data_IF_687280091742
#
_entry.id   IF_687280091742
#
_cell.length_a   1.000
_cell.length_b   1.000
_cell.length_c   1.000
_cell.angle_alpha   90.00
_cell.angle_beta   90.00
_cell.angle_gamma   90.00
#
_symmetry.space_group_name_H-M   'P 1'
#
loop_
_entity.id
_entity.type
_entity.pdbx_description
1 polymer ?
#
# COMPACT_ATOMS: atom_id res chain seq x y z
N UNK A 1 -1.61 -3.98 10.49
CA UNK A 1 -2.90 -4.05 9.45
C UNK A 1 -4.15 -4.49 9.55
N UNK A 2 -4.07 -6.08 9.82
CA UNK A 2 -5.59 -6.77 9.91
C UNK A 2 -6.01 -6.03 11.13
N UNK A 3 -5.40 -5.95 12.45
CA UNK A 3 -5.95 -5.27 13.50
C UNK A 3 -7.34 -3.56 13.33
N UNK A 4 -6.80 -2.95 12.60
CA UNK A 4 -7.18 -1.86 11.64
C UNK A 4 -8.08 -2.27 10.63
N UNK A 5 -7.94 -3.09 9.89
CA UNK A 5 -9.05 -3.82 8.57
C UNK A 5 -10.40 -4.64 9.28
N UNK A 6 -9.92 -5.41 10.76
CA UNK A 6 -11.14 -5.51 11.59
C UNK A 6 -11.95 -4.89 11.95
N UNK A 7 -11.05 -3.72 12.40
CA UNK A 7 -11.99 -2.55 12.61
C UNK A 7 -12.84 -1.80 11.83
N UNK A 8 -13.11 -1.94 10.86
CA UNK A 8 -13.54 -1.58 9.39
C UNK A 8 -12.56 -0.11 9.02
N UNK A 9 -11.68 0.16 9.60
CA UNK A 9 -10.85 1.50 9.29
C UNK A 9 -9.83 0.60 8.15
N UNK A 10 -9.29 1.99 6.93
CA UNK A 10 -8.60 2.12 6.24
C UNK A 10 -7.15 2.85 6.89
N UNK A 11 -6.10 2.71 6.78
CA UNK A 11 -5.13 3.47 6.65
C UNK A 11 -5.03 5.13 5.75
N UNK A 12 -5.15 4.42 4.73
CA UNK A 12 -5.22 5.45 3.69
C UNK A 12 -3.72 6.43 2.82
N UNK A 13 -2.77 6.33 3.95
CA UNK A 13 -1.40 6.44 3.67
C UNK A 13 -0.71 5.45 4.38
N UNK A 14 -0.57 4.42 3.76
CA UNK A 14 0.19 3.51 3.76
C UNK A 14 1.46 2.90 3.38
N UNK A 15 2.43 3.48 3.64
CA UNK A 15 3.84 3.33 2.65
C UNK A 15 4.71 2.82 3.98
N UNK A 16 5.86 2.75 3.34
CA UNK A 16 7.35 2.43 3.96
C UNK A 16 7.73 3.22 5.24
N UNK A 17 7.75 4.74 4.58
CA UNK A 17 8.13 6.09 5.36
C UNK A 17 7.00 5.33 6.70
N UNK A 18 5.62 5.28 6.66
CA UNK A 18 4.95 4.92 7.96
C UNK A 18 4.96 3.45 8.77
N UNK A 19 6.44 2.94 8.75
CA UNK A 19 6.83 1.47 9.35
C UNK A 19 7.71 1.65 10.23
N UNK A 20 7.46 1.64 11.66
CA UNK A 20 8.61 2.51 12.01
C UNK A 20 9.15 0.71 12.95
N UNK A 21 10.17 0.65 12.88
CA UNK A 21 11.34 -0.19 13.90
C UNK A 21 11.65 0.27 15.32
N UNK A 22 11.10 -0.39 16.67
CA UNK A 22 11.11 -0.10 17.37
C UNK A 22 12.21 -0.80 18.51
N UNK A 23 13.25 -1.26 19.18
CA UNK A 23 13.66 -1.69 19.78
C UNK A 23 13.06 -2.33 21.02
N UNK A 24 12.33 -3.20 21.41
CA UNK A 24 11.71 -3.74 22.80
C UNK A 24 12.68 -4.27 23.35
N UNK A 25 12.66 -3.82 24.67
CA UNK A 25 14.27 -4.48 25.68
C UNK A 25 13.72 -5.64 26.52
N UNK A 26 11.93 -5.97 26.11
CA UNK A 26 11.41 -7.00 26.87
C UNK A 26 11.43 -8.33 26.35
N UNK A 27 11.54 -8.25 24.94
CA UNK A 27 11.73 -9.13 24.00
C UNK A 27 13.37 -8.74 22.54
N UNK A 28 13.84 -8.30 23.75
CA UNK A 28 15.54 -7.99 22.95
C UNK A 28 15.25 -7.87 21.50
N UNK A 29 14.57 -7.36 21.22
CA UNK A 29 14.60 -7.33 19.70
C UNK A 29 13.72 -5.84 18.94
N UNK A 30 13.76 -5.83 17.57
CA UNK A 30 13.19 -4.60 17.44
C UNK A 30 12.17 -5.32 17.00
N UNK A 31 11.09 -4.72 16.94
CA UNK A 31 9.01 -4.94 16.96
C UNK A 31 8.72 -3.43 15.94
N UNK A 32 8.10 -4.49 14.42
CA UNK A 32 7.22 -3.56 13.74
C UNK A 32 6.27 -2.86 13.90
N UNK A 33 5.67 -1.75 13.49
CA UNK A 33 5.06 -0.92 13.78
C UNK A 33 4.53 -0.10 12.56
N UNK A 34 2.68 -0.10 12.74
CA UNK A 34 2.46 0.83 11.49
C UNK A 34 1.81 1.82 12.17
N UNK A 35 2.65 2.77 11.75
CA UNK A 35 1.97 4.53 12.46
C UNK A 35 1.35 5.75 11.72
N UNK A 36 1.48 6.79 12.29
CA UNK A 36 0.60 7.69 11.29
C UNK A 36 -0.95 7.64 10.83
N UNK A 37 -1.64 7.37 11.55
CA UNK A 37 -3.59 7.01 11.58
C UNK A 37 -3.69 8.36 11.56
N UNK A 38 -3.28 9.57 10.97
CA UNK A 38 -3.98 10.60 10.93
C UNK A 38 -5.37 10.78 9.84
N UNK A 39 -4.95 9.99 8.87
CA UNK A 39 -5.74 10.32 7.44
C UNK A 39 -6.95 8.75 7.43
N UNK A 40 -6.54 8.08 8.84
CA UNK A 40 -7.17 6.56 8.78
C UNK A 40 -8.96 6.91 8.74
N UNK A 41 -9.69 6.55 8.41
CA UNK A 41 -11.62 6.78 8.73
C UNK A 41 -11.53 5.20 8.29
N UNK A 42 -12.75 5.39 8.71
CA UNK A 42 -14.03 4.37 8.28
C UNK A 42 -14.16 3.70 6.82
N UNK A 43 -13.96 2.55 6.14
CA UNK A 43 -14.37 2.02 4.89
C UNK A 43 -15.64 2.43 4.18
N UNK A 44 -16.80 2.40 4.99
CA UNK A 44 -17.97 2.58 4.64
C UNK A 44 -18.54 4.00 4.70
N UNK A 45 -18.23 4.79 5.19
CA UNK A 45 -18.89 6.31 5.27
C UNK A 45 -18.19 7.01 4.34
N UNK A 46 -16.86 6.95 3.58
CA UNK A 46 -16.17 7.85 3.11
C UNK A 46 -17.09 8.70 1.71
N UNK A 47 -17.50 9.72 1.91
CA UNK A 47 -18.07 10.40 1.00
C UNK A 47 -16.71 10.96 -0.12
N UNK A 48 -17.13 10.99 -1.46
CA UNK A 48 -16.11 11.22 -2.69
C UNK A 48 -16.04 12.98 -2.12
N UNK A 49 -15.54 13.68 -1.65
CA UNK A 49 -14.80 14.94 -1.42
C UNK A 49 -14.23 15.21 -2.18
N UNK A 50 -13.76 14.21 -3.45
CA UNK A 50 -12.35 14.29 -4.10
C UNK A 50 -11.38 14.40 -4.10
N UNK A 51 -10.80 14.23 -2.57
CA UNK A 51 -9.64 14.67 -2.04
C UNK A 51 -8.92 13.19 -1.90
N UNK A 52 -7.89 13.11 -2.90
CA UNK A 52 -6.98 12.00 -2.79
C UNK A 52 -5.95 12.73 -1.84
N UNK A 53 -5.58 11.20 -0.89
CA UNK A 53 -4.32 11.94 -0.36
C UNK A 53 -3.52 10.77 -0.11
N UNK A 54 -2.11 10.94 0.48
CA UNK A 54 -1.08 9.62 0.81
C UNK A 54 0.02 9.73 -0.50
N UNK A 55 0.54 8.73 -0.62
CA UNK A 55 2.02 8.91 -1.36
C UNK A 55 1.45 8.35 -2.45
N UNK A 56 1.76 9.08 -3.79
CA UNK A 56 1.81 8.34 -5.32
C UNK A 56 1.61 7.28 -5.50
N UNK A 57 2.94 6.49 -5.41
CA UNK A 57 3.27 5.15 -5.80
C UNK A 57 2.37 4.01 -5.00
N UNK A 58 1.92 4.25 -3.89
CA UNK A 58 1.51 4.08 -2.52
C UNK A 58 -0.34 3.81 -2.57
N UNK A 59 -0.88 4.88 -3.53
CA UNK A 59 -2.08 4.86 -4.20
C UNK A 59 -2.77 3.77 -4.91
N UNK A 60 -3.60 3.41 -4.79
CA UNK A 60 -4.51 2.26 -5.27
C UNK A 60 -5.58 2.99 -6.78
N UNK A 61 -5.32 2.37 -7.86
CA UNK A 61 -5.37 3.16 -9.05
C UNK A 61 -7.09 3.62 -9.10
N UNK A 62 -7.98 2.51 -8.30
CA UNK A 62 -9.56 2.93 -8.45
C UNK A 62 -9.39 4.18 -7.81
N UNK A 63 -8.21 4.35 -6.48
CA UNK A 63 -8.49 5.76 -5.61
C UNK A 63 -8.03 7.08 -6.30
N UNK A 64 -7.00 6.76 -7.32
CA UNK A 64 -6.24 7.63 -8.39
C UNK A 64 -7.76 8.15 -9.33
N UNK A 65 -8.66 7.01 -9.69
CA UNK A 65 -9.44 7.35 -10.53
C UNK A 65 -10.85 7.78 -9.91
N UNK A 66 -10.78 8.42 -8.77
CA UNK A 66 -11.48 9.40 -7.87
C UNK A 66 -12.76 8.26 -7.35
N UNK A 67 -12.41 6.81 -6.41
CA UNK A 67 -13.19 6.10 -6.28
C UNK A 67 -12.45 6.12 -4.66
N UNK A 68 -13.61 6.11 -3.78
CA UNK A 68 -13.59 6.10 -2.54
C UNK A 68 -12.10 5.06 -1.79
N UNK A 69 -11.64 5.39 -0.69
CA UNK A 69 -10.70 4.29 -0.36
C UNK A 69 -11.25 3.37 0.43
N UNK A 70 -11.05 1.91 -0.09
CA UNK A 70 -11.35 0.54 0.78
C UNK A 70 -10.21 -0.09 1.32
N UNK A 71 -10.24 -0.53 2.33
CA UNK A 71 -9.59 -1.72 2.97
C UNK A 71 -8.22 -2.52 1.82
N UNK A 72 -9.21 -2.91 0.57
CA UNK A 72 -8.40 -3.00 -0.39
C UNK A 72 -7.17 -2.39 -1.33
N UNK A 73 -7.90 -1.16 -0.89
CA UNK A 73 -6.65 0.18 -1.29
C UNK A 73 -5.13 0.23 -0.39
N UNK A 74 -5.40 -0.55 0.92
CA UNK A 74 -4.17 -0.23 1.52
C UNK A 74 -3.49 -1.64 1.59
N UNK A 75 -4.05 -2.79 0.75
CA UNK A 75 -3.75 -3.90 -0.20
C UNK A 75 -2.87 -3.70 -1.09
N UNK A 76 -3.52 -2.82 -1.90
CA UNK A 76 -2.36 -2.47 -2.95
C UNK A 76 -0.69 -1.93 -2.36
N UNK A 77 -1.27 -0.68 -1.48
CA UNK A 77 0.07 -0.11 -0.97
C UNK A 77 0.99 -1.27 -0.41
N UNK A 78 0.45 -2.11 0.44
CA UNK A 78 1.64 -3.03 1.03
C UNK A 78 2.42 -3.97 -0.29
N UNK A 79 1.62 -4.38 -1.28
CA UNK A 79 2.14 -5.38 -2.54
C UNK A 79 3.07 -4.05 -3.03
N UNK A 80 3.10 -2.94 -2.74
CA UNK A 80 4.08 -1.70 -3.23
C UNK A 80 5.40 -1.76 -2.62
N UNK A 81 4.71 -2.02 -0.62
CA UNK A 81 6.03 -2.04 0.23
C UNK A 81 6.69 -3.43 -0.19
N UNK A 82 6.15 -4.09 -0.58
CA UNK A 82 6.95 -5.80 -1.09
C UNK A 82 8.12 -5.46 -1.76
N UNK A 83 7.74 -4.83 -2.93
CA UNK A 83 8.64 -4.20 -4.32
C UNK A 83 10.16 -3.42 -4.13
N UNK A 84 9.73 -2.58 -2.97
CA UNK A 84 10.53 -1.55 -2.12
C UNK A 84 11.38 -2.30 -1.64
N UNK A 85 10.63 -3.52 -0.73
CA UNK A 85 11.68 -4.19 0.19
C UNK A 85 12.51 -4.94 -0.94
N UNK A 86 12.14 -5.58 -2.01
CA UNK A 86 12.83 -6.37 -2.78
C UNK A 86 13.62 -5.54 -3.68
N UNK A 87 13.76 -4.56 -4.09
CA UNK A 87 14.39 -4.04 -5.07
C UNK A 87 15.56 -2.94 -3.57
N UNK A 88 15.45 -2.74 -3.00
CA UNK A 88 15.54 -1.58 -2.15
C UNK A 88 15.75 0.06 -1.85
N UNK A 89 14.67 0.24 -3.17
CA UNK A 89 14.68 1.69 -3.69
C UNK A 89 13.05 1.83 -3.88
N UNK A 90 13.43 3.45 -3.41
CA UNK A 90 11.74 3.85 -3.48
C UNK A 90 10.67 3.21 -4.79
N UNK A 91 9.27 2.95 -4.83
CA UNK A 91 9.40 2.91 -6.11
C UNK A 91 9.03 4.09 -7.38
N UNK A 92 9.25 3.37 -8.14
CA UNK A 92 9.31 4.72 -9.49
C UNK A 92 10.57 5.48 -8.99
N UNK A 93 11.39 5.17 -7.93
CA UNK A 93 12.72 6.23 -7.87
C UNK A 93 13.28 7.17 -9.51
N UNK A 94 12.96 6.45 -10.45
CA UNK A 94 13.52 7.07 -11.78
C UNK A 94 12.88 8.07 -12.24
N UNK A 95 11.37 7.86 -11.79
CA UNK A 95 9.88 8.86 -12.31
C UNK A 95 9.28 10.22 -11.24
N UNK A 96 8.87 10.69 -12.30
CA UNK A 96 8.71 12.39 -11.55
C UNK A 96 7.19 11.53 -11.15
N UNK A 97 6.83 11.65 -9.62
CA UNK A 97 5.36 11.66 -8.89
C UNK A 97 4.41 12.55 -9.35
N UNK A 98 3.92 12.41 -10.76
CA UNK A 98 2.99 13.40 -11.60
C UNK A 98 1.89 12.50 -11.98
N UNK A 99 0.98 13.71 -12.46
CA UNK A 99 -0.07 13.10 -13.05
C UNK A 99 0.11 12.01 -14.20
N UNK A 100 1.60 12.00 -14.55
CA UNK A 100 1.65 10.79 -15.89
C UNK A 100 1.80 10.02 -15.40
N UNK A 101 2.64 9.52 -14.07
CA UNK A 101 2.45 8.54 -13.22
C UNK A 101 1.59 8.10 -12.88
N UNK A 102 0.34 8.73 -12.14
CA UNK A 102 -0.87 8.24 -11.50
C UNK A 102 -1.44 7.53 -13.21
N UNK A 103 -1.47 8.15 -14.26
CA UNK A 103 -2.18 7.65 -14.96
C UNK A 103 -1.77 6.52 -15.83
N UNK A 104 -0.45 6.09 -15.44
CA UNK A 104 0.37 5.06 -16.05
C UNK A 104 -0.04 3.73 -15.51
N UNK A 105 -0.23 4.19 -13.66
CA UNK A 105 -0.86 3.19 -12.13
C UNK A 105 -1.96 2.31 -12.80
N UNK A 106 -3.10 3.79 -13.32
CA UNK A 106 -3.95 3.40 -13.56
C UNK A 106 -4.21 1.93 -14.81
N UNK A 107 -3.67 2.35 -15.33
CA UNK A 107 -3.20 1.75 -16.65
C UNK A 107 -2.67 0.42 -16.63
N UNK A 108 -2.05 0.38 -15.23
CA UNK A 108 -1.51 -1.10 -15.20
C UNK A 108 -0.08 -1.08 -14.95
N UNK A 109 0.45 -0.12 -15.15
CA UNK A 109 1.99 0.15 -14.32
C UNK A 109 2.12 -0.39 -13.48
N UNK A 110 3.33 -0.79 -12.93
CA UNK A 110 3.84 -1.25 -11.63
C UNK A 110 5.00 -1.37 -10.86
N UNK A 111 5.50 -1.07 -9.79
CA UNK A 111 7.08 -1.35 -9.39
C UNK A 111 8.01 -2.39 -9.80
N UNK A 112 9.32 -2.26 -10.01
CA UNK A 112 10.49 -3.12 -10.47
C UNK A 112 10.66 -3.96 -9.16
N UNK A 113 10.74 -5.19 -9.31
CA UNK A 113 11.49 -6.05 -8.01
C UNK A 113 13.09 -6.19 -8.76
N UNK A 114 13.17 -6.47 -7.19
CA UNK A 114 15.44 -6.71 -7.15
C UNK A 114 15.17 -7.68 -7.72
N UNK A 115 16.59 -7.82 -8.27
CA UNK A 115 17.28 -8.90 -9.24
C UNK A 115 17.23 -10.09 -7.91
N UNK A 116 16.67 -11.50 -8.47
CA UNK A 116 17.22 -12.24 -7.60
C UNK A 116 15.84 -13.02 -6.71
N UNK A 117 14.43 -11.85 -6.46
CA UNK A 117 13.59 -11.42 -5.61
C UNK A 117 12.75 -13.06 -5.52
N UNK A 118 12.53 -14.22 -5.05
CA UNK A 118 11.56 -15.30 -5.30
C UNK A 118 10.31 -14.88 -5.70
N UNK A 119 9.74 -16.09 -6.71
CA UNK A 119 8.67 -15.74 -7.38
C UNK A 119 7.35 -15.92 -6.73
N UNK A 120 7.45 -16.18 -5.25
CA UNK A 120 6.03 -16.21 -4.42
C UNK A 120 6.36 -14.84 -3.62
N UNK A 121 7.05 -13.98 -3.26
CA UNK A 121 6.61 -12.77 -2.88
C UNK A 121 6.58 -12.19 -4.28
N UNK A 122 6.74 -11.81 -5.88
CA UNK A 122 6.57 -11.79 -6.83
C UNK A 122 4.83 -11.70 -7.00
N UNK A 123 4.36 -13.12 -7.06
CA UNK A 123 3.31 -13.02 -7.12
C UNK A 123 2.13 -12.62 -5.89
N UNK A 124 2.76 -12.56 -4.74
CA UNK A 124 1.72 -12.26 -3.79
C UNK A 124 1.75 -10.84 -3.70
N UNK A 125 2.97 -9.57 -4.50
CA UNK A 125 2.90 -8.34 -4.28
C UNK A 125 2.59 -8.08 -5.38
N UNK A 126 1.82 -9.06 -6.60
CA UNK A 126 1.37 -8.77 -8.50
C UNK A 126 -0.22 -8.90 -7.57
N UNK A 127 -0.47 -9.33 -6.57
CA UNK A 127 -2.17 -10.02 -6.36
C UNK A 127 -2.72 -9.06 -5.51
N UNK A 128 -1.79 -8.48 -4.96
CA UNK A 128 -2.16 -7.34 -3.74
C UNK A 128 -2.07 -5.65 -4.77
N UNK A 129 -1.36 -5.93 -6.16
CA UNK A 129 -1.44 -4.98 -6.93
C UNK A 129 -2.27 -5.16 -7.56
N UNK A 130 -3.34 -5.96 -8.02
CA UNK A 130 -4.45 -5.72 -8.64
C UNK A 130 -5.42 -4.58 -9.04
N UNK A 131 -5.75 -4.45 -10.55
CA UNK A 131 -6.12 -3.59 -11.01
C UNK A 131 -7.41 -3.48 -10.30
N UNK A 132 -8.32 -4.83 -10.30
CA UNK A 132 -9.49 -4.92 -9.87
C UNK A 132 -9.28 -5.69 -7.86
N UNK A 133 -9.65 -4.63 -6.88
CA UNK A 133 -10.19 -4.22 -5.92
C UNK A 133 -10.13 -5.86 -5.04
N UNK A 134 -11.18 -6.26 -5.89
CA UNK A 134 -11.94 -7.51 -5.07
C UNK A 134 -11.02 -9.19 -6.03
N UNK A 135 -9.40 -8.36 -6.09
CA UNK A 135 -8.81 -9.79 -6.83
C UNK A 135 -7.67 -10.27 -5.35
N UNK A 136 -7.62 -8.67 -4.92
CA UNK A 136 -6.97 -8.31 -3.67
C UNK A 136 -7.24 -8.95 -2.33
N UNK A 137 -6.30 -9.76 -1.99
CA UNK A 137 -6.20 -10.96 -0.53
C UNK A 137 -6.73 -9.80 0.46
N UNK A 138 -7.40 -10.17 1.43
CA UNK A 138 -7.70 -9.60 2.76
C UNK A 138 -6.76 -9.74 3.36
N UNK A 139 -6.81 -8.45 4.59
CA UNK A 139 -5.37 -8.66 5.56
C UNK A 139 -5.31 -9.62 6.64
N UNK A 140 -6.09 -10.95 6.29
CA UNK A 140 -6.19 -11.92 7.33
C UNK A 140 -5.73 -12.71 6.07
N UNK A 141 -5.56 -13.22 4.94
CA UNK A 141 -5.20 -13.44 3.66
C UNK A 141 -4.26 -13.50 3.42
N UNK A 142 -3.06 -12.61 4.11
CA UNK A 142 -1.65 -12.07 3.85
C UNK A 142 -0.72 -12.89 4.86
#
# INVERSE_FOLDING_TARGET
LQSLHKLGYCHKDFHSGNILQIYDDKVESYVTYISDFGLSGPSNKQKTDGKICGVLPYIAPEVLNGEPYTLSSDIYSFGVIITELSSGKPPFYKRKHDINLALEICNGLRPEFGKGTPEIYKKLAYKCMSANPDQRPTADEL
#
